data_IF_129847921163
#
_entry.id   IF_129847921163
#
_cell.length_a   1.000
_cell.length_b   1.000
_cell.length_c   1.000
_cell.angle_alpha   90.00
_cell.angle_beta   90.00
_cell.angle_gamma   90.00
#
_symmetry.space_group_name_H-M   'P 1'
#
loop_
_entity.id
_entity.type
_entity.pdbx_description
1 polymer ?
#
# COMPACT_ATOMS: atom_id res chain seq x y z
N UNK A 1 -22.99 -6.22 6.31
CA UNK A 1 -23.63 -4.90 6.96
C UNK A 1 -23.70 -3.53 6.75
N UNK A 2 -24.58 -3.12 6.53
CA UNK A 2 -24.64 -1.50 6.24
C UNK A 2 -24.05 -0.38 7.48
N UNK A 3 -23.17 0.00 6.85
CA UNK A 3 -22.65 1.25 8.24
C UNK A 3 -23.33 2.23 8.24
N UNK A 4 -24.04 2.33 7.61
CA UNK A 4 -24.83 3.16 7.82
C UNK A 4 -26.68 2.92 8.14
N UNK A 5 -26.80 1.53 8.70
CA UNK A 5 -27.70 1.41 9.42
C UNK A 5 -28.25 1.32 10.78
N UNK A 6 -29.28 1.87 11.77
CA UNK A 6 -29.38 2.11 13.22
C UNK A 6 -29.09 1.19 13.72
N UNK A 7 -28.28 -0.58 13.18
CA UNK A 7 -28.35 -1.30 14.32
C UNK A 7 -26.63 -1.21 13.91
N UNK A 8 -25.67 -0.42 13.08
CA UNK A 8 -24.66 -0.76 13.12
C UNK A 8 -24.07 0.05 14.50
N UNK A 9 -24.40 1.56 15.09
CA UNK A 9 -24.35 2.15 15.77
C UNK A 9 -24.46 1.09 17.52
N UNK A 10 -25.56 0.90 17.83
CA UNK A 10 -25.42 -0.12 18.90
C UNK A 10 -24.26 -0.86 19.10
N UNK A 11 -23.86 -1.50 17.89
CA UNK A 11 -23.26 -2.44 18.12
C UNK A 11 -21.37 -2.17 18.22
N UNK A 12 -21.67 -1.11 17.61
CA UNK A 12 -20.73 -0.64 17.20
C UNK A 12 -19.81 0.20 18.95
N UNK A 13 -20.74 0.90 19.45
CA UNK A 13 -21.07 1.37 20.96
C UNK A 13 -20.06 0.33 21.72
N UNK A 14 -20.80 -1.12 21.63
CA UNK A 14 -20.80 -2.67 22.65
C UNK A 14 -19.67 -2.74 22.23
N UNK A 15 -18.72 -3.06 21.05
CA UNK A 15 -17.58 -2.92 20.81
C UNK A 15 -16.40 -2.45 21.65
N UNK A 16 -16.61 -0.83 21.29
CA UNK A 16 -15.93 0.09 21.73
C UNK A 16 -15.88 -0.22 22.92
N UNK A 17 -17.31 -0.45 24.01
CA UNK A 17 -16.84 -0.08 25.15
C UNK A 17 -16.37 -1.40 25.95
N UNK A 18 -16.24 -2.46 25.12
CA UNK A 18 -15.54 -4.04 25.11
C UNK A 18 -13.94 -3.66 25.41
N UNK A 19 -14.03 -3.58 24.22
CA UNK A 19 -12.53 -3.58 23.42
C UNK A 19 -11.63 -2.33 23.88
N UNK A 20 -12.36 -0.90 24.01
CA UNK A 20 -11.37 0.18 23.91
C UNK A 20 -11.90 1.33 25.08
N UNK A 21 -12.55 0.22 26.08
CA UNK A 21 -12.70 1.55 27.44
C UNK A 21 -11.26 0.85 28.41
N UNK A 22 -10.16 1.39 28.17
CA UNK A 22 -9.37 1.82 29.18
C UNK A 22 -8.08 1.15 29.21
N UNK A 23 -8.30 -0.38 29.32
CA UNK A 23 -6.95 -1.49 29.79
C UNK A 23 -6.66 -2.11 28.33
N UNK A 24 -6.92 -2.00 27.44
CA UNK A 24 -6.60 -3.10 26.20
C UNK A 24 -7.21 -2.26 24.91
N UNK A 25 -6.15 -1.46 24.84
CA UNK A 25 -6.14 -0.72 22.85
C UNK A 25 -6.15 -2.09 21.90
N UNK A 26 -6.51 -2.48 21.41
CA UNK A 26 -6.95 -3.71 20.41
C UNK A 26 -5.73 -3.19 19.44
N UNK A 27 -4.62 -4.15 19.32
CA UNK A 27 -4.01 -4.11 18.07
C UNK A 27 -4.81 -3.69 16.56
N UNK A 28 -4.45 -2.56 16.28
CA UNK A 28 -4.66 -2.33 14.42
C UNK A 28 -4.01 -2.99 13.99
N UNK A 29 -4.69 -4.23 13.23
CA UNK A 29 -3.63 -4.66 11.75
C UNK A 29 -4.18 -3.90 10.40
N UNK A 30 -2.76 -3.25 9.79
CA UNK A 30 -3.06 -2.68 8.74
C UNK A 30 -2.85 -2.92 7.80
N UNK A 31 -3.27 -3.83 6.65
CA UNK A 31 -3.02 -4.03 5.40
C UNK A 31 -2.64 -3.53 3.95
N UNK A 32 -2.02 -3.40 2.80
CA UNK A 32 -2.51 -2.37 1.65
C UNK A 32 -3.78 -1.93 1.48
N UNK A 33 -4.63 -2.50 1.75
CA UNK A 33 -5.98 -2.15 1.22
C UNK A 33 -6.49 -0.90 1.79
N UNK A 34 -6.24 -0.33 3.10
CA UNK A 34 -5.42 0.96 3.48
C UNK A 34 -4.99 1.70 2.56
N UNK A 35 -4.03 1.59 1.82
CA UNK A 35 -3.00 2.50 1.06
C UNK A 35 -3.95 2.49 -0.41
N UNK A 36 -4.23 1.61 -0.73
CA UNK A 36 -5.02 1.56 -2.03
C UNK A 36 -6.38 2.57 -1.86
N UNK A 37 -6.89 2.62 -0.66
CA UNK A 37 -7.92 3.23 -0.20
C UNK A 37 -7.59 4.44 -0.57
N UNK A 38 -6.41 4.80 -0.15
CA UNK A 38 -5.92 6.62 0.08
C UNK A 38 -5.39 6.68 -1.56
N UNK A 39 -5.59 6.20 -2.25
CA UNK A 39 -5.14 5.93 -3.98
C UNK A 39 -3.65 5.51 -4.45
N UNK A 40 -3.25 5.51 -3.00
CA UNK A 40 -1.62 5.24 -3.46
C UNK A 40 -1.72 3.29 -3.74
N UNK A 41 -0.87 3.74 -4.97
CA UNK A 41 -0.74 2.27 -5.84
C UNK A 41 0.07 1.28 -5.12
N UNK A 42 -1.02 -0.04 -5.56
CA UNK A 42 -0.73 -1.65 -4.92
C UNK A 42 0.60 -2.30 -5.92
N UNK A 43 1.20 -3.21 -5.76
CA UNK A 43 1.90 -4.29 -5.94
C UNK A 43 1.92 -4.18 -7.90
N UNK A 44 0.65 -4.20 -8.00
CA UNK A 44 0.76 -4.44 -9.55
C UNK A 44 0.41 -3.17 -10.85
N UNK A 45 0.79 -1.81 -9.97
CA UNK A 45 0.80 -0.55 -10.29
C UNK A 45 2.37 -0.45 -10.18
N UNK A 46 3.50 -0.76 -9.09
CA UNK A 46 4.45 -0.98 -9.32
C UNK A 46 5.23 -2.06 -9.99
N UNK A 47 4.81 -3.20 -10.39
CA UNK A 47 5.34 -3.90 -11.51
C UNK A 47 4.96 -3.27 -12.73
N UNK A 48 3.73 -2.90 -13.22
CA UNK A 48 3.63 -1.71 -14.64
C UNK A 48 4.79 -1.09 -14.73
N UNK A 49 5.14 -0.03 -13.25
CA UNK A 49 5.72 1.00 -13.30
C UNK A 49 7.53 0.22 -14.26
N UNK A 50 7.41 -0.59 -12.98
CA UNK A 50 8.66 -1.53 -13.31
C UNK A 50 9.09 -1.98 -14.89
N UNK A 51 8.11 -2.51 -15.31
CA UNK A 51 7.86 -3.19 -16.60
C UNK A 51 8.29 -2.13 -17.34
N UNK A 52 7.92 -0.69 -17.60
CA UNK A 52 8.03 0.42 -18.91
C UNK A 52 9.32 1.32 -18.36
N UNK A 53 9.88 1.09 -17.09
CA UNK A 53 11.41 1.65 -17.11
C UNK A 53 12.08 1.08 -17.60
N UNK A 54 12.34 -0.39 -17.27
CA UNK A 54 12.89 -1.31 -17.68
C UNK A 54 13.05 -1.50 -19.21
N UNK A 55 11.72 -1.09 -19.96
CA UNK A 55 11.86 -1.45 -21.59
C UNK A 55 12.50 -0.07 -21.84
N UNK A 56 12.04 0.76 -21.34
CA UNK A 56 13.11 2.35 -22.05
C UNK A 56 14.56 2.62 -20.99
N UNK A 57 15.03 1.75 -20.56
CA UNK A 57 16.35 2.07 -19.92
C UNK A 57 17.33 1.16 -21.16
N UNK A 58 18.16 2.28 -21.47
CA UNK A 58 19.27 2.17 -22.46
C UNK A 58 20.43 1.19 -21.91
N UNK A 59 20.23 0.20 -20.75
CA UNK A 59 21.23 -0.73 -20.63
C UNK A 59 20.70 -2.12 -20.93
N UNK A 60 21.22 -3.13 -21.78
CA UNK A 60 21.36 -4.48 -22.15
C UNK A 60 20.92 -5.52 -21.28
N UNK A 61 21.84 -5.37 -19.95
CA UNK A 61 22.45 -6.10 -19.40
C UNK A 61 21.07 -5.99 -18.53
N UNK A 62 20.54 -4.97 -17.52
CA UNK A 62 19.64 -5.05 -17.24
C UNK A 62 18.08 -4.67 -17.92
N UNK A 63 18.43 -5.04 -19.03
CA UNK A 63 16.63 -5.80 -19.84
C UNK A 63 16.62 -6.91 -20.39
N UNK A 64 18.00 -7.81 -20.10
CA UNK A 64 18.37 -9.25 -19.91
C UNK A 64 17.76 -9.58 -18.62
N UNK A 65 18.23 -9.00 -18.12
CA UNK A 65 17.49 -9.23 -16.18
C UNK A 65 16.39 -9.27 -15.57
N UNK A 66 15.57 -8.05 -16.55
CA UNK A 66 14.19 -8.08 -16.32
C UNK A 66 13.49 -8.96 -17.01
N UNK A 67 13.93 -9.31 -18.22
CA UNK A 67 12.82 -10.18 -19.11
C UNK A 67 13.14 -11.67 -18.35
N UNK A 68 14.38 -12.10 -17.65
CA UNK A 68 14.64 -13.02 -16.90
C UNK A 68 13.21 -13.53 -16.13
N UNK A 69 13.09 -12.06 -15.43
CA UNK A 69 12.27 -12.14 -13.99
C UNK A 69 10.72 -12.33 -14.77
N UNK A 70 10.76 -11.21 -15.67
CA UNK A 70 8.95 -10.82 -16.14
C UNK A 70 7.56 -11.62 -16.24
N UNK A 71 8.61 -12.95 -16.68
CA UNK A 71 7.48 -14.16 -16.34
C UNK A 71 7.27 -14.34 -15.52
N UNK A 72 8.18 -14.94 -14.15
CA UNK A 72 7.48 -14.98 -12.57
C UNK A 72 6.58 -14.03 -12.34
N UNK A 73 6.99 -12.64 -12.53
CA UNK A 73 6.43 -11.40 -12.33
C UNK A 73 5.16 -11.65 -12.20
N UNK A 74 4.60 -11.93 -13.51
CA UNK A 74 3.54 -12.16 -14.13
C UNK A 74 2.41 -13.09 -13.51
N UNK A 75 3.33 -14.15 -13.25
CA UNK A 75 2.42 -15.45 -12.64
C UNK A 75 1.99 -15.84 -11.52
N UNK A 76 3.36 -15.18 -10.76
CA UNK A 76 3.47 -15.34 -9.44
C UNK A 76 3.42 -13.76 -8.39
N UNK A 77 3.71 -12.95 -8.99
CA UNK A 77 3.55 -11.73 -8.46
C UNK A 77 5.04 -11.33 -8.52
N UNK A 78 5.57 -9.62 -8.13
CA UNK A 78 6.57 -9.08 -8.13
C UNK A 78 7.29 -9.60 -6.75
N UNK A 79 6.86 -9.49 -5.65
CA UNK A 79 7.43 -10.18 -4.33
C UNK A 79 7.99 -11.33 -4.50
N UNK A 80 7.33 -12.43 -4.86
CA UNK A 80 7.27 -13.77 -5.04
C UNK A 80 9.02 -13.81 -6.25
N UNK A 81 8.65 -13.10 -7.56
CA UNK A 81 9.81 -13.39 -8.45
C UNK A 81 10.95 -12.47 -7.73
N UNK A 82 11.14 -11.13 -7.26
CA UNK A 82 12.44 -10.47 -6.26
C UNK A 82 12.70 -11.41 -5.20
N UNK A 83 11.87 -12.71 -4.41
CA UNK A 83 12.87 -13.65 -3.80
C UNK A 83 13.85 -14.34 -4.38
N UNK A 84 13.60 -14.53 -6.06
CA UNK A 84 15.00 -15.40 -6.74
C UNK A 84 15.90 -14.38 -7.20
N UNK A 85 15.74 -13.35 -6.95
CA UNK A 85 16.37 -11.91 -7.42
C UNK A 85 18.28 -12.14 -6.72
N UNK A 86 19.24 -12.76 -7.73
CA UNK A 86 20.80 -13.27 -6.82
C UNK A 86 21.40 -11.92 -6.39
N UNK A 87 22.19 -12.21 -5.39
CA UNK A 87 22.77 -11.10 -4.33
C UNK A 87 23.86 -10.62 -5.52
N UNK A 88 24.21 -11.24 -6.40
CA UNK A 88 25.32 -10.66 -7.50
C UNK A 88 24.63 -10.46 -8.39
N UNK A 89 23.36 -10.01 -8.58
CA UNK A 89 22.99 -9.12 -9.56
C UNK A 89 22.49 -7.27 -8.61
N UNK A 90 23.50 -7.18 -7.88
CA UNK A 90 23.66 -5.95 -7.71
C UNK A 90 23.07 -4.47 -7.97
N UNK A 91 24.06 -4.49 -9.49
CA UNK A 91 23.03 -3.55 -10.34
C UNK A 91 21.58 -3.31 -10.10
N UNK A 92 21.41 -4.75 -10.70
CA UNK A 92 19.48 -4.55 -10.88
C UNK A 92 18.77 -4.69 -9.86
N UNK A 93 19.33 -4.93 -9.15
CA UNK A 93 18.49 -4.53 -7.55
C UNK A 93 18.24 -3.26 -6.79
N UNK A 94 19.96 -2.92 -6.89
CA UNK A 94 19.77 -1.02 -6.94
C UNK A 94 18.47 -0.29 -7.89
N UNK A 95 18.85 -0.78 -9.39
CA UNK A 95 17.88 -0.15 -10.07
C UNK A 95 16.40 -0.23 -10.23
N UNK A 96 15.97 -1.55 -9.00
CA UNK A 96 14.88 -1.91 -8.96
C UNK A 96 14.42 -0.90 -7.62
N UNK A 97 15.52 -0.66 -6.59
CA UNK A 97 15.20 0.26 -5.34
C UNK A 97 15.02 1.43 -5.86
N UNK A 98 15.91 2.22 -6.74
CA UNK A 98 15.82 3.53 -7.22
C UNK A 98 14.67 3.63 -7.86
N UNK A 99 13.67 2.98 -8.85
CA UNK A 99 12.42 3.13 -9.85
C UNK A 99 11.39 3.11 -8.55
N UNK A 100 11.60 1.99 -7.38
CA UNK A 100 10.47 1.92 -6.31
C UNK A 100 10.35 2.74 -5.63
N UNK A 101 11.68 4.10 -5.34
CA UNK A 101 11.43 4.71 -4.43
C UNK A 101 11.04 6.29 -5.03
N UNK A 102 11.47 6.40 -6.61
CA UNK A 102 10.79 7.62 -6.87
C UNK A 102 9.07 7.07 -7.14
N UNK A 103 9.01 6.18 -7.78
CA UNK A 103 7.58 5.64 -7.75
C UNK A 103 6.53 5.82 -6.53
N UNK A 104 6.97 5.22 -5.31
CA UNK A 104 6.58 5.44 -3.90
C UNK A 104 6.61 7.55 -3.65
N UNK A 105 7.70 7.84 -3.75
CA UNK A 105 7.45 9.08 -3.31
C UNK A 105 6.59 10.60 -4.32
N UNK A 106 6.75 9.71 -5.75
CA UNK A 106 6.00 10.68 -6.39
C UNK A 106 4.28 10.56 -6.31
N UNK A 107 3.71 8.89 -6.03
CA UNK A 107 2.25 8.72 -5.78
C UNK A 107 2.27 9.39 -4.41
N UNK A 108 3.15 9.46 -3.19
CA UNK A 108 2.75 9.91 -2.24
C UNK A 108 2.66 11.35 -2.21
N UNK A 109 3.11 12.22 -2.74
CA UNK A 109 3.67 13.28 -3.25
C UNK A 109 2.04 13.90 -3.45
N UNK A 110 1.68 12.98 -5.08
CA UNK A 110 0.56 13.56 -5.96
C UNK A 110 -0.46 13.69 -4.78
N UNK A 111 -0.66 12.43 -3.94
CA UNK A 111 -2.07 11.97 -2.85
C UNK A 111 -1.80 12.93 -1.79
N UNK A 112 -0.77 13.54 -1.26
CA UNK A 112 -0.68 14.40 -0.23
C UNK A 112 -1.76 15.44 -0.16
N UNK A 113 -1.88 15.92 -1.33
CA UNK A 113 -2.54 17.47 -1.33
C UNK A 113 -4.52 16.71 -1.98
N UNK A 114 -4.12 15.68 -2.24
CA UNK A 114 -5.85 15.16 -2.20
C UNK A 114 -6.39 14.75 -1.17
N UNK A 115 -5.25 14.61 -0.20
CA UNK A 115 -5.84 13.58 1.07
C UNK A 115 -5.95 14.62 1.88
N UNK A 116 -5.10 15.67 1.90
CA UNK A 116 -5.59 17.50 2.63
C UNK A 116 -6.88 18.14 2.50
N UNK A 117 -7.59 17.30 1.78
CA UNK A 117 -8.90 18.25 1.11
C UNK A 117 -10.11 17.04 1.18
N UNK A 118 -9.73 15.53 1.72
CA UNK A 118 -10.71 14.93 2.21
C UNK A 118 -10.61 13.73 3.41
N UNK A 119 -11.43 14.00 4.00
CA UNK A 119 -11.05 13.09 5.50
C UNK A 119 -11.24 11.61 4.88
N UNK A 120 -10.50 10.76 4.98
CA UNK A 120 -10.00 9.13 4.71
C UNK A 120 -11.67 8.48 5.27
N UNK A 121 -11.56 7.63 4.94
CA UNK A 121 -12.33 6.68 5.86
C UNK A 121 -11.39 6.52 7.16
N UNK A 122 -9.97 6.48 6.85
CA UNK A 122 -9.36 5.95 8.42
C UNK A 122 -9.02 6.72 9.53
N UNK A 123 -8.77 7.87 8.87
CA UNK A 123 -8.82 9.16 9.36
C UNK A 123 -9.98 9.69 10.45
N UNK A 124 -11.34 9.16 9.85
CA UNK A 124 -12.76 8.99 10.19
C UNK A 124 -12.80 7.86 11.37
N UNK A 125 -12.01 6.36 11.46
CA UNK A 125 -12.09 5.09 11.92
C UNK A 125 -11.21 6.33 13.35
N UNK A 126 -9.92 6.56 12.84
CA UNK A 126 -9.00 6.74 14.00
C UNK A 126 -9.77 8.00 15.25
N UNK A 127 -10.52 9.11 14.53
CA UNK A 127 -10.80 10.24 15.02
C UNK A 127 -12.55 9.44 16.08
N UNK A 128 -13.17 8.75 15.56
CA UNK A 128 -13.81 7.73 15.88
C UNK A 128 -13.32 6.79 17.35
N UNK A 129 -11.98 6.31 16.99
CA UNK A 129 -11.82 5.47 18.26
C UNK A 129 -11.08 6.27 19.26
N UNK A 130 -10.39 7.01 18.83
CA UNK A 130 -9.73 8.04 19.36
C UNK A 130 -11.20 9.30 20.26
N UNK A 131 -11.97 9.19 20.41
CA UNK A 131 -12.85 9.74 20.81
C UNK A 131 -13.14 11.12 20.58
N UNK A 132 -12.44 11.92 19.42
CA UNK A 132 -12.19 13.11 19.19
C UNK A 132 -12.93 13.97 18.27
N UNK A 133 -14.35 12.73 18.03
CA UNK A 133 -15.59 13.10 17.26
C UNK A 133 -16.51 13.73 18.26
N UNK A 134 -16.90 14.83 18.74
CA UNK A 134 -18.05 14.88 19.24
C UNK A 134 -19.03 14.88 18.15
N UNK A 135 -19.95 13.94 17.62
CA UNK A 135 -21.16 14.09 17.18
C UNK A 135 -22.13 15.54 17.07
#
# INVERSE_FOLDING_TARGET
MNINSEEFEPIFMDIKERYLSGVNFPKLIVGTGLSIAMNIPGMSKLAEKLEKSFESIGDLELQEQWNKYKGKIKDEGLEAALLDVSISEESFVETIREITSEFILDEEYNQHFNILNEISGFEKLLKYLLGTVSV
#
